data_IF_965254743227
#
_entry.id   IF_965254743227
#
_cell.length_a   1.000
_cell.length_b   1.000
_cell.length_c   1.000
_cell.angle_alpha   90.00
_cell.angle_beta   90.00
_cell.angle_gamma   90.00
#
_symmetry.space_group_name_H-M   'P 1'
#
loop_
_entity.id
_entity.type
_entity.pdbx_description
1 polymer ?
#
# COMPACT_ATOMS: atom_id res chain seq x y z
N UNK A 1 74.80 -161.20 79.38
CA UNK A 1 74.74 -160.99 80.82
C UNK A 1 73.07 -161.49 80.16
N UNK A 2 72.31 -162.91 80.87
CA UNK A 2 72.92 -163.98 81.78
C UNK A 2 71.54 -163.68 82.67
N UNK A 3 71.09 -164.66 82.59
CA UNK A 3 70.33 -165.88 83.81
C UNK A 3 70.11 -165.85 85.24
N UNK A 4 69.71 -164.71 85.33
CA UNK A 4 68.83 -164.36 86.61
C UNK A 4 67.62 -163.18 86.14
N UNK A 5 66.83 -163.75 85.47
CA UNK A 5 65.26 -163.39 85.54
C UNK A 5 64.49 -164.05 85.24
N UNK A 6 63.21 -164.56 86.23
CA UNK A 6 62.28 -165.84 86.05
C UNK A 6 61.74 -165.12 85.09
N UNK A 7 60.46 -166.20 83.82
CA UNK A 7 59.54 -165.77 83.21
C UNK A 7 58.42 -164.92 83.76
N UNK A 8 58.22 -164.90 85.06
CA UNK A 8 56.96 -163.53 85.34
C UNK A 8 57.70 -162.06 85.48
N UNK A 9 58.77 -162.09 86.05
CA UNK A 9 59.48 -161.13 85.96
C UNK A 9 60.12 -160.14 84.42
N UNK A 10 60.52 -161.03 83.49
CA UNK A 10 60.03 -160.46 82.05
C UNK A 10 58.63 -160.09 81.89
N UNK A 11 57.98 -161.10 82.29
CA UNK A 11 56.39 -160.41 82.03
C UNK A 11 55.81 -159.48 82.30
N UNK A 12 56.39 -158.67 83.90
CA UNK A 12 56.46 -157.57 84.52
C UNK A 12 56.45 -156.39 84.04
N UNK A 13 58.14 -156.66 83.41
CA UNK A 13 58.70 -155.27 82.79
C UNK A 13 58.31 -155.35 81.07
N UNK A 14 57.96 -156.16 81.05
CA UNK A 14 56.92 -155.89 79.65
C UNK A 14 55.86 -155.24 79.56
N UNK A 15 54.52 -155.46 80.67
CA UNK A 15 54.20 -154.84 81.38
C UNK A 15 53.88 -153.84 81.44
N UNK A 16 55.06 -153.47 82.35
CA UNK A 16 55.59 -151.78 82.77
C UNK A 16 55.92 -151.04 80.99
N UNK A 17 56.12 -151.92 80.36
CA UNK A 17 56.86 -150.99 79.08
C UNK A 17 55.20 -150.91 77.92
N UNK A 18 54.54 -151.78 78.37
CA UNK A 18 53.68 -152.12 77.49
C UNK A 18 52.42 -150.66 78.06
N UNK A 19 52.35 -150.78 79.67
CA UNK A 19 51.60 -150.02 79.82
C UNK A 19 51.89 -148.53 79.86
N UNK A 20 53.18 -148.23 80.10
CA UNK A 20 53.84 -146.55 79.89
C UNK A 20 53.35 -146.58 78.84
N UNK A 21 53.54 -147.38 77.41
CA UNK A 21 53.42 -147.00 75.96
C UNK A 21 51.95 -146.79 75.59
N UNK A 22 51.33 -147.38 76.24
CA UNK A 22 49.59 -147.19 76.16
C UNK A 22 49.53 -145.79 76.60
N UNK A 23 49.65 -145.13 77.84
CA UNK A 23 50.07 -144.20 78.31
C UNK A 23 50.65 -142.80 77.80
N UNK A 24 51.88 -142.68 77.18
CA UNK A 24 52.43 -142.38 76.09
C UNK A 24 51.52 -142.22 75.04
N UNK A 25 50.85 -143.38 74.12
CA UNK A 25 49.93 -143.31 73.13
C UNK A 25 48.67 -142.42 73.54
N UNK A 26 47.83 -142.74 74.61
CA UNK A 26 47.02 -142.01 75.13
C UNK A 26 46.70 -140.59 75.26
N UNK A 27 48.25 -140.15 76.15
CA UNK A 27 48.66 -138.77 76.01
C UNK A 27 49.00 -138.28 74.45
N UNK A 28 49.34 -138.73 73.47
CA UNK A 28 49.65 -138.45 72.03
C UNK A 28 48.59 -138.48 71.54
N UNK A 29 47.50 -139.22 71.46
CA UNK A 29 46.20 -139.28 70.72
C UNK A 29 45.20 -137.83 71.42
N UNK A 30 45.72 -138.04 72.83
CA UNK A 30 45.41 -136.50 73.21
C UNK A 30 45.88 -135.08 73.08
N UNK A 31 47.02 -134.76 72.51
CA UNK A 31 47.36 -133.91 71.95
C UNK A 31 47.18 -134.12 70.38
N UNK A 32 46.80 -134.86 69.85
CA UNK A 32 46.76 -134.99 68.51
C UNK A 32 45.43 -134.92 68.41
N UNK A 33 44.33 -134.94 69.44
CA UNK A 33 42.79 -134.34 69.51
C UNK A 33 42.97 -133.10 69.54
N UNK A 34 43.65 -132.22 70.24
CA UNK A 34 43.52 -131.35 70.64
C UNK A 34 44.09 -129.81 69.21
N UNK A 35 45.55 -130.73 68.96
CA UNK A 35 45.82 -130.53 67.70
C UNK A 35 44.89 -129.94 66.49
N UNK A 36 44.23 -131.33 66.51
CA UNK A 36 43.15 -131.29 65.34
C UNK A 36 41.88 -130.31 65.61
N UNK A 37 41.99 -129.91 67.02
CA UNK A 37 40.41 -128.93 67.45
C UNK A 37 41.51 -127.84 67.31
N UNK A 38 42.37 -127.57 67.50
CA UNK A 38 43.34 -126.72 67.05
C UNK A 38 43.47 -125.90 65.93
N UNK A 39 43.61 -126.87 65.20
CA UNK A 39 43.59 -126.77 63.35
C UNK A 39 42.19 -126.35 62.88
N UNK A 40 41.35 -126.94 63.30
CA UNK A 40 40.06 -126.60 62.97
C UNK A 40 39.29 -125.73 63.26
N UNK A 41 39.79 -125.28 64.41
CA UNK A 41 39.21 -123.43 64.92
C UNK A 41 40.07 -123.00 64.20
N UNK A 42 41.61 -122.71 63.81
CA UNK A 42 42.17 -122.14 63.00
C UNK A 42 42.06 -122.07 61.28
N UNK A 43 41.50 -122.81 61.06
CA UNK A 43 40.88 -122.72 59.95
C UNK A 43 39.58 -122.73 59.70
N UNK A 44 38.58 -122.79 60.20
CA UNK A 44 37.09 -121.88 60.43
C UNK A 44 37.34 -120.07 60.74
N UNK A 45 38.17 -119.95 61.64
CA UNK A 45 38.48 -118.49 62.13
C UNK A 45 39.31 -117.89 60.95
N UNK A 46 40.01 -118.25 60.38
CA UNK A 46 41.16 -118.25 59.09
C UNK A 46 40.09 -117.96 57.82
N UNK A 47 38.92 -118.79 57.57
CA UNK A 47 38.01 -118.72 56.50
C UNK A 47 36.96 -117.49 57.43
N UNK A 48 36.53 -117.51 58.07
CA UNK A 48 35.50 -116.11 58.61
C UNK A 48 36.31 -115.06 58.43
N UNK A 49 37.44 -115.09 58.34
CA UNK A 49 38.44 -113.29 58.56
C UNK A 49 38.60 -113.54 56.83
N UNK A 50 38.70 -114.28 55.98
CA UNK A 50 38.66 -114.48 54.82
C UNK A 50 37.51 -113.79 53.95
N UNK A 51 36.53 -114.48 54.51
CA UNK A 51 35.26 -114.06 53.71
C UNK A 51 34.86 -113.33 54.45
N UNK A 52 35.30 -112.08 55.54
CA UNK A 52 34.84 -111.08 55.84
C UNK A 52 35.91 -110.08 55.38
N UNK A 53 37.06 -110.60 55.09
CA UNK A 53 37.88 -109.41 54.28
C UNK A 53 37.44 -109.45 52.81
N UNK A 54 36.91 -110.31 52.15
CA UNK A 54 36.52 -110.40 50.81
C UNK A 54 35.40 -109.82 50.57
N UNK A 55 34.38 -109.70 51.56
CA UNK A 55 33.15 -108.88 51.55
C UNK A 55 33.12 -107.63 51.78
N UNK A 56 34.15 -107.19 52.89
CA UNK A 56 34.29 -105.53 52.99
C UNK A 56 35.21 -105.05 51.77
N UNK A 57 35.98 -105.61 51.29
CA UNK A 57 36.52 -105.23 49.81
C UNK A 57 35.63 -105.45 48.75
N UNK A 58 34.60 -106.21 48.32
CA UNK A 58 33.19 -106.51 47.88
C UNK A 58 32.68 -105.12 47.97
N UNK A 59 32.34 -104.52 49.16
CA UNK A 59 31.14 -103.54 49.42
C UNK A 59 32.33 -102.28 49.08
N UNK A 60 33.57 -102.33 49.49
CA UNK A 60 34.38 -101.02 49.50
C UNK A 60 34.25 -100.69 47.82
N UNK A 61 34.43 -101.84 46.81
CA UNK A 61 34.49 -101.86 45.29
C UNK A 61 32.99 -101.45 44.71
N UNK A 62 31.77 -101.47 45.62
CA UNK A 62 30.86 -101.06 45.03
C UNK A 62 30.40 -99.29 45.52
N UNK A 63 30.76 -99.25 46.49
CA UNK A 63 30.67 -98.08 47.26
C UNK A 63 31.55 -97.41 46.12
N UNK A 64 32.82 -97.71 45.79
CA UNK A 64 33.66 -96.77 45.26
C UNK A 64 32.74 -96.54 43.87
N UNK A 65 32.44 -97.93 43.20
CA UNK A 65 31.94 -97.75 41.41
C UNK A 65 30.45 -96.74 41.98
N UNK A 66 29.86 -96.57 42.62
CA UNK A 66 28.68 -96.13 43.13
C UNK A 66 28.76 -95.05 43.08
N UNK A 67 29.97 -94.41 43.90
CA UNK A 67 30.37 -92.57 43.82
C UNK A 67 30.71 -92.44 42.82
N UNK A 68 32.10 -93.12 42.11
CA UNK A 68 32.50 -92.61 40.61
C UNK A 68 31.29 -92.29 39.12
N UNK A 69 29.97 -93.63 39.42
CA UNK A 69 29.16 -92.97 39.17
C UNK A 69 28.44 -91.83 39.18
N UNK A 70 28.30 -91.46 40.42
CA UNK A 70 27.69 -90.29 40.94
C UNK A 70 28.79 -89.51 40.60
N UNK A 71 29.66 -88.73 40.47
CA UNK A 71 30.19 -87.66 40.42
C UNK A 71 30.41 -87.82 38.51
N UNK A 72 30.66 -88.77 38.00
CA UNK A 72 30.53 -88.84 36.54
C UNK A 72 29.27 -88.42 35.73
N UNK A 73 27.89 -88.75 36.56
CA UNK A 73 27.25 -88.31 36.29
C UNK A 73 26.58 -86.12 37.06
N UNK A 74 26.89 -85.83 38.19
CA UNK A 74 27.26 -84.50 38.44
C UNK A 74 28.13 -83.47 37.32
N UNK A 75 29.19 -84.13 36.80
CA UNK A 75 29.79 -83.85 35.50
C UNK A 75 29.07 -83.31 34.29
N UNK A 76 28.56 -84.79 34.02
CA UNK A 76 27.62 -84.89 32.58
C UNK A 76 26.43 -83.61 32.49
N UNK A 77 25.81 -84.15 34.22
CA UNK A 77 24.50 -82.92 34.91
C UNK A 77 25.34 -81.06 34.59
N UNK A 78 26.32 -81.01 34.92
CA UNK A 78 27.33 -79.79 34.89
C UNK A 78 27.50 -79.42 33.54
N UNK A 79 28.13 -80.09 33.13
CA UNK A 79 28.69 -80.04 31.71
C UNK A 79 27.12 -79.65 30.71
N UNK A 80 26.66 -80.36 30.58
CA UNK A 80 24.99 -79.76 29.67
C UNK A 80 24.46 -78.38 30.40
N UNK A 81 24.50 -77.98 31.83
CA UNK A 81 24.10 -76.67 32.06
C UNK A 81 24.99 -75.52 31.66
N UNK A 82 26.48 -75.16 31.86
CA UNK A 82 26.77 -74.82 31.42
C UNK A 82 27.06 -74.51 29.86
N UNK A 83 26.90 -75.95 29.13
CA UNK A 83 26.79 -75.45 27.45
C UNK A 83 25.20 -74.68 27.26
N UNK A 84 24.30 -75.00 27.73
CA UNK A 84 22.95 -73.99 27.76
C UNK A 84 23.45 -72.76 28.14
N UNK A 85 24.31 -72.58 29.16
CA UNK A 85 23.96 -70.93 29.60
C UNK A 85 24.65 -70.53 28.62
N UNK A 86 26.45 -71.29 28.42
CA UNK A 86 27.25 -70.61 27.25
C UNK A 86 26.35 -69.97 25.88
N UNK A 87 25.13 -71.33 25.20
CA UNK A 87 24.28 -71.04 24.14
C UNK A 87 23.49 -69.87 24.30
N UNK A 88 22.89 -69.56 25.48
CA UNK A 88 22.00 -68.67 25.69
C UNK A 88 22.74 -67.28 26.02
N UNK A 89 23.80 -67.53 26.29
CA UNK A 89 24.90 -65.84 26.40
C UNK A 89 25.02 -65.56 25.08
N UNK A 90 25.53 -66.47 24.24
CA UNK A 90 26.09 -66.40 22.54
C UNK A 90 24.73 -65.85 21.73
N UNK A 91 23.76 -66.06 22.40
CA UNK A 91 22.54 -65.87 21.68
C UNK A 91 21.80 -64.85 22.02
N UNK A 92 21.87 -64.21 23.37
CA UNK A 92 21.94 -62.83 23.52
C UNK A 92 22.70 -62.26 22.83
N UNK A 93 24.22 -62.20 23.16
CA UNK A 93 25.11 -61.37 22.73
C UNK A 93 24.80 -61.08 20.54
N UNK A 94 24.75 -62.32 20.38
CA UNK A 94 24.28 -62.20 18.62
C UNK A 94 22.71 -60.93 18.62
N UNK A 95 21.96 -60.94 19.76
CA UNK A 95 20.87 -60.43 19.40
C UNK A 95 21.27 -58.80 19.76
N UNK A 96 22.26 -58.70 20.65
CA UNK A 96 22.68 -57.67 20.82
C UNK A 96 23.15 -57.00 19.60
N UNK A 97 24.32 -57.56 18.94
CA UNK A 97 25.38 -57.03 17.77
C UNK A 97 24.48 -56.80 16.90
N UNK A 98 23.51 -57.68 16.54
CA UNK A 98 22.12 -57.23 15.45
C UNK A 98 21.47 -55.80 15.66
N UNK A 99 21.51 -55.40 17.07
CA UNK A 99 20.24 -54.33 17.36
C UNK A 99 21.40 -53.37 16.99
N UNK A 100 22.46 -53.36 17.67
CA UNK A 100 23.81 -52.30 17.80
C UNK A 100 23.63 -52.09 16.60
N UNK A 101 24.36 -52.61 15.27
CA UNK A 101 24.54 -52.84 14.23
C UNK A 101 22.93 -51.82 13.94
N UNK A 102 21.83 -52.46 13.61
CA UNK A 102 20.77 -51.57 13.40
C UNK A 102 20.67 -50.63 13.84
N UNK A 103 20.96 -50.16 14.73
CA UNK A 103 20.80 -48.53 15.62
C UNK A 103 22.13 -47.79 14.72
N UNK A 104 23.23 -48.36 14.56
CA UNK A 104 24.40 -47.46 14.12
C UNK A 104 23.92 -47.31 12.46
N UNK A 105 23.43 -48.06 11.65
CA UNK A 105 23.18 -47.82 10.49
C UNK A 105 21.64 -46.91 10.07
N UNK A 106 20.71 -46.52 10.92
CA UNK A 106 20.04 -45.69 11.42
C UNK A 106 20.33 -44.14 11.93
N UNK A 107 21.42 -44.56 12.69
CA UNK A 107 22.24 -43.05 12.64
C UNK A 107 22.39 -42.45 11.92
N UNK A 108 23.61 -43.39 11.28
CA UNK A 108 24.43 -42.66 10.19
C UNK A 108 23.13 -42.16 8.91
N UNK A 109 22.36 -42.72 8.30
CA UNK A 109 20.98 -42.37 7.79
C UNK A 109 20.36 -41.02 8.33
N UNK A 110 20.24 -41.09 10.08
CA UNK A 110 19.86 -39.71 10.62
C UNK A 110 20.69 -38.45 10.24
N UNK A 111 22.37 -38.99 10.68
CA UNK A 111 23.00 -37.62 10.51
C UNK A 111 23.06 -37.44 9.30
N UNK A 112 23.25 -38.34 8.18
CA UNK A 112 23.28 -37.59 6.07
C UNK A 112 22.30 -36.69 6.77
N UNK A 113 20.93 -36.59 6.78
CA UNK A 113 19.53 -36.09 6.51
C UNK A 113 20.05 -34.91 7.51
N UNK A 114 20.60 -34.65 8.78
CA UNK A 114 20.76 -33.48 9.41
C UNK A 114 21.83 -32.92 8.57
N UNK A 115 23.09 -33.16 8.25
CA UNK A 115 23.99 -32.62 7.13
C UNK A 115 23.34 -32.04 6.24
N UNK A 116 22.42 -32.69 5.40
CA UNK A 116 21.61 -32.12 4.09
C UNK A 116 20.39 -30.88 4.87
N UNK A 117 19.87 -31.35 5.77
CA UNK A 117 19.28 -29.64 6.75
C UNK A 117 19.80 -28.69 7.28
N UNK A 118 21.36 -28.86 7.07
CA UNK A 118 21.71 -27.75 7.63
C UNK A 118 22.37 -26.89 6.96
N UNK A 119 23.11 -27.73 5.89
CA UNK A 119 23.50 -27.08 4.13
C UNK A 119 21.96 -26.10 3.64
N UNK A 120 20.62 -26.81 3.59
CA UNK A 120 19.10 -25.81 3.25
C UNK A 120 19.64 -25.18 3.99
N UNK A 121 19.38 -25.11 5.78
CA UNK A 121 19.34 -24.00 6.44
C UNK A 121 20.15 -23.02 6.28
N UNK A 122 21.62 -22.86 5.97
CA UNK A 122 22.81 -22.16 5.83
C UNK A 122 22.22 -21.58 4.56
N UNK A 123 21.32 -22.02 3.24
CA UNK A 123 21.48 -21.81 2.33
C UNK A 123 19.37 -20.67 2.05
N UNK A 124 18.88 -20.86 2.88
CA UNK A 124 17.87 -20.30 2.58
C UNK A 124 17.81 -19.01 3.42
N UNK A 125 18.88 -19.25 4.81
CA UNK A 125 19.56 -18.10 5.40
C UNK A 125 20.13 -17.30 4.87
N UNK A 126 21.31 -17.52 3.98
CA UNK A 126 21.56 -16.82 2.87
C UNK A 126 20.66 -15.61 2.04
N UNK A 127 19.92 -16.75 1.25
CA UNK A 127 18.76 -15.82 0.59
C UNK A 127 18.25 -15.21 1.20
N UNK A 128 17.88 -15.22 2.36
CA UNK A 128 16.58 -14.05 3.12
C UNK A 128 17.81 -12.93 3.41
N UNK A 129 18.90 -13.48 4.27
CA UNK A 129 19.21 -12.00 4.76
C UNK A 129 20.01 -10.89 3.33
N UNK A 130 20.16 -11.97 2.00
CA UNK A 130 20.18 -10.97 0.87
C UNK A 130 18.88 -10.22 0.16
N UNK A 131 17.53 -11.10 0.18
CA UNK A 131 16.31 -10.24 -0.29
C UNK A 131 16.07 -9.24 0.84
N UNK A 132 16.01 -9.42 2.48
CA UNK A 132 16.27 -8.18 3.54
C UNK A 132 17.44 -6.75 2.81
N UNK A 133 17.98 -7.50 2.26
CA UNK A 133 18.75 -6.18 1.48
C UNK A 133 18.63 -5.69 0.31
N UNK A 134 18.16 -6.51 -0.59
CA UNK A 134 17.28 -5.83 -1.63
C UNK A 134 16.33 -5.37 -1.35
N UNK A 135 15.11 -5.53 -0.63
CA UNK A 135 14.43 -4.97 -0.20
C UNK A 135 14.25 -3.42 0.30
N UNK A 136 15.40 -3.78 1.36
CA UNK A 136 15.88 -2.37 1.81
C UNK A 136 16.22 -1.33 1.40
N UNK A 137 17.38 -1.61 0.09
CA UNK A 137 17.92 -0.92 -0.76
C UNK A 137 17.03 -0.07 -1.65
N UNK A 138 16.08 -1.00 -2.28
CA UNK A 138 14.63 -0.85 -3.53
C UNK A 138 13.84 0.29 -2.77
N UNK A 139 13.88 -0.02 -1.05
CA UNK A 139 12.70 1.26 -0.45
C UNK A 139 13.44 2.34 -0.06
N UNK A 140 14.67 2.34 -0.35
CA UNK A 140 15.48 3.89 0.18
C UNK A 140 15.81 4.53 -1.29
N UNK A 141 15.86 3.52 -2.35
CA UNK A 141 15.95 4.01 -3.79
C UNK A 141 14.34 4.52 -4.04
N UNK A 142 13.12 3.83 -3.83
CA UNK A 142 12.21 4.68 -3.95
C UNK A 142 11.68 5.87 -3.07
N UNK A 143 11.93 5.85 -1.71
CA UNK A 143 12.45 6.98 -1.11
C UNK A 143 12.99 8.54 -1.62
N UNK A 144 14.27 7.89 -1.74
CA UNK A 144 15.20 8.94 -2.58
C UNK A 144 14.04 9.65 -4.20
N UNK A 145 13.70 8.35 -4.83
CA UNK A 145 12.67 8.91 -5.76
C UNK A 145 11.69 9.56 -5.73
N UNK A 146 10.33 8.89 -4.60
CA UNK A 146 9.24 9.65 -4.25
C UNK A 146 9.79 11.09 -3.64
N UNK A 147 10.83 11.13 -2.94
CA UNK A 147 11.50 12.72 -2.41
C UNK A 147 11.51 13.70 -3.59
N UNK A 148 11.98 13.06 -4.65
CA UNK A 148 12.38 14.17 -5.86
C UNK A 148 11.39 14.33 -6.48
N UNK A 149 10.59 13.16 -7.27
CA UNK A 149 9.11 12.92 -7.95
C UNK A 149 8.31 13.72 -7.40
N UNK A 150 7.87 13.80 -5.75
CA UNK A 150 6.53 14.44 -5.79
C UNK A 150 6.84 15.99 -5.51
N UNK A 151 7.52 16.85 -4.55
CA UNK A 151 7.76 17.64 -4.61
C UNK A 151 7.87 18.27 -6.41
N UNK A 152 8.32 17.61 -7.23
CA UNK A 152 8.06 18.09 -8.86
C UNK A 152 6.68 17.99 -9.19
N UNK A 153 5.95 16.76 -9.08
CA UNK A 153 4.65 16.83 -9.39
C UNK A 153 3.67 18.19 -8.35
N UNK A 154 3.80 17.78 -7.59
CA UNK A 154 2.54 18.54 -6.47
C UNK A 154 3.43 20.73 -7.04
N UNK A 155 3.89 20.86 -7.41
CA UNK A 155 4.57 22.34 -7.82
C UNK A 155 3.91 22.52 -9.60
N UNK A 156 4.28 21.04 -10.30
CA UNK A 156 3.62 20.90 -11.67
C UNK A 156 2.15 21.28 -11.75
N UNK A 157 1.53 20.64 -11.02
CA UNK A 157 -0.51 20.65 -10.53
C UNK A 157 -0.42 22.17 -10.33
N UNK A 158 0.04 22.83 -8.80
CA UNK A 158 -0.23 23.73 -8.81
C UNK A 158 0.11 24.96 -10.01
N UNK A 159 1.37 24.73 -10.74
CA UNK A 159 1.32 25.57 -11.87
C UNK A 159 0.52 25.37 -13.07
N UNK A 160 0.32 24.41 -13.14
CA UNK A 160 -1.07 24.14 -14.09
C UNK A 160 -2.50 24.73 -14.22
N UNK A 161 -2.84 24.25 -12.75
CA UNK A 161 -3.85 25.16 -11.68
C UNK A 161 -3.77 26.68 -12.06
N UNK A 162 -2.78 27.45 -12.10
CA UNK A 162 -2.78 28.82 -11.95
C UNK A 162 -2.36 29.27 -13.21
N UNK A 163 -1.44 28.10 -14.64
CA UNK A 163 -2.24 28.77 -15.91
C UNK A 163 -3.10 28.61 -16.32
N UNK A 164 -4.29 27.77 -15.79
CA UNK A 164 -5.47 27.53 -16.43
C UNK A 164 -6.35 28.56 -15.75
N UNK A 165 -6.52 29.25 -14.33
CA UNK A 165 -7.08 30.56 -13.94
C UNK A 165 -6.36 31.58 -14.79
N UNK A 166 -5.03 31.93 -15.24
CA UNK A 166 -4.71 33.14 -16.04
C UNK A 166 -5.16 32.99 -17.81
N UNK A 167 -5.34 31.65 -17.64
CA UNK A 167 -5.93 31.47 -19.18
C UNK A 167 -7.16 32.40 -19.26
N UNK A 168 -8.20 31.35 -18.24
CA UNK A 168 -9.92 31.68 -18.19
C UNK A 168 -9.65 33.32 -18.55
N UNK A 169 -8.92 34.00 -17.41
CA UNK A 169 -8.91 35.42 -17.31
C UNK A 169 -8.31 36.34 -18.23
N UNK A 170 -7.34 35.85 -19.15
CA UNK A 170 -7.02 36.47 -20.26
C UNK A 170 -7.96 36.45 -21.19
N UNK A 171 -9.06 35.00 -21.60
CA UNK A 171 -9.64 34.95 -22.58
C UNK A 171 -10.68 35.97 -22.06
N UNK A 172 -11.45 36.08 -21.03
CA UNK A 172 -11.99 36.97 -20.75
C UNK A 172 -11.79 38.46 -20.82
N UNK A 173 -10.44 38.90 -20.84
CA UNK A 173 -9.99 39.98 -21.10
C UNK A 173 -10.33 40.35 -22.72
N UNK A 174 -9.50 39.68 -23.24
CA UNK A 174 -9.88 39.39 -24.67
C UNK A 174 -11.40 39.85 -25.53
N UNK A 175 -12.43 38.96 -24.55
CA UNK A 175 -13.63 39.56 -24.89
C UNK A 175 -14.28 40.29 -24.66
N UNK A 176 -13.74 40.83 -23.67
CA UNK A 176 -14.49 42.54 -23.28
C UNK A 176 -13.66 43.54 -24.24
N UNK A 177 -12.64 43.50 -24.17
CA UNK A 177 -11.28 44.05 -25.42
C UNK A 177 -12.18 43.93 -26.47
N UNK A 178 -12.53 43.38 -26.71
CA UNK A 178 -13.83 43.50 -28.22
C UNK A 178 -14.88 44.14 -28.33
N UNK A 179 -15.54 43.97 -26.88
CA UNK A 179 -16.91 44.30 -26.50
C UNK A 179 -16.81 45.84 -26.85
N UNK A 180 -15.52 46.22 -25.87
CA UNK A 180 -14.90 47.76 -25.83
C UNK A 180 -14.50 48.43 -27.51
N UNK A 181 -14.26 47.54 -28.04
CA UNK A 181 -13.80 47.92 -29.23
C UNK A 181 -15.09 48.10 -30.11
N UNK A 182 -15.83 47.10 -30.28
CA UNK A 182 -17.14 47.00 -31.16
C UNK A 182 -18.24 48.59 -30.94
N UNK A 183 -18.13 48.97 -29.23
CA UNK A 183 -18.62 49.84 -28.78
C UNK A 183 -18.22 50.77 -29.24
N UNK A 184 -16.85 51.30 -28.98
CA UNK A 184 -16.38 52.14 -30.05
C UNK A 184 -16.52 52.71 -31.44
N UNK A 185 -16.00 51.72 -32.04
CA UNK A 185 -16.73 51.23 -33.51
C UNK A 185 -17.37 52.36 -33.62
N UNK A 186 -19.01 51.73 -32.89
CA UNK A 186 -20.31 52.16 -32.84
C UNK A 186 -20.69 53.52 -32.74
N UNK A 187 -19.52 54.34 -31.87
CA UNK A 187 -20.04 55.39 -31.33
C UNK A 187 -19.15 56.38 -32.24
N UNK A 188 -17.67 55.85 -33.09
CA UNK A 188 -16.57 56.87 -33.11
C UNK A 188 -17.08 57.65 -34.67
N UNK A 189 -18.08 58.49 -34.58
CA UNK A 189 -18.26 59.60 -35.85
C UNK A 189 -18.51 61.27 -35.16
N UNK A 190 -17.87 61.27 -34.37
CA UNK A 190 -17.46 62.70 -33.59
C UNK A 190 -15.78 63.08 -32.95
N UNK A 191 -15.41 64.44 -33.68
CA UNK A 191 -14.20 64.62 -34.33
C UNK A 191 -13.22 64.80 -32.60
N UNK A 192 -12.10 64.29 -32.07
CA UNK A 192 -11.39 64.64 -31.40
C UNK A 192 -10.67 65.79 -31.29
N UNK A 193 -10.72 67.41 -31.06
CA UNK A 193 -10.82 68.56 -31.14
C UNK A 193 -10.26 69.10 -29.50
N UNK A 194 -9.95 70.09 -28.78
CA UNK A 194 -10.18 70.36 -27.54
C UNK A 194 -9.61 69.56 -26.40
N UNK A 195 -8.50 69.41 -25.76
CA UNK A 195 -8.38 69.55 -24.47
C UNK A 195 -6.77 68.89 -24.39
N UNK A 196 -6.04 69.33 -24.28
CA UNK A 196 -4.89 69.22 -23.67
C UNK A 196 -4.17 69.49 -22.63
N UNK A 197 -4.23 70.89 -22.15
CA UNK A 197 -3.30 71.26 -20.63
C UNK A 197 -4.04 70.56 -19.45
N UNK A 198 -5.06 70.22 -19.34
CA UNK A 198 -5.46 69.34 -18.46
C UNK A 198 -5.11 67.76 -18.51
N UNK A 199 -4.30 67.37 -19.25
CA UNK A 199 -4.19 66.16 -19.57
C UNK A 199 -2.92 66.16 -19.38
N UNK A 200 -2.22 66.87 -18.81
CA UNK A 200 -0.39 66.59 -18.60
C UNK A 200 -0.78 66.00 -17.18
N UNK A 201 -0.97 66.95 -16.19
CA UNK A 201 -1.41 66.41 -14.59
C UNK A 201 -1.85 65.21 -14.50
N UNK A 202 -2.97 64.85 -15.27
CA UNK A 202 -3.79 64.23 -15.19
C UNK A 202 -2.87 62.68 -15.49
N UNK A 203 -1.94 62.57 -17.07
CA UNK A 203 -1.33 61.55 -17.31
C UNK A 203 0.37 61.36 -16.15
N UNK A 204 0.61 62.15 -15.12
CA UNK A 204 1.51 61.81 -14.06
C UNK A 204 1.29 60.97 -13.08
N UNK A 205 0.08 61.26 -12.28
CA UNK A 205 -0.49 60.24 -11.05
C UNK A 205 -1.39 58.99 -11.82
N UNK A 206 -1.81 59.11 -12.77
CA UNK A 206 -2.27 57.98 -13.79
C UNK A 206 -0.99 57.01 -14.36
N UNK A 207 0.06 57.63 -14.77
CA UNK A 207 1.37 56.55 -14.99
C UNK A 207 1.66 56.63 -13.13
N UNK A 208 1.74 57.10 -12.47
CA UNK A 208 2.43 56.28 -11.04
C UNK A 208 1.62 55.39 -10.60
N UNK A 209 0.25 55.30 -10.56
CA UNK A 209 -0.47 54.19 -10.45
C UNK A 209 -0.76 53.31 -11.02
N UNK A 210 -0.52 52.93 -12.10
CA UNK A 210 0.06 52.43 -13.49
C UNK A 210 1.50 51.40 -13.17
N UNK A 211 2.53 52.45 -12.80
CA UNK A 211 3.90 51.81 -12.11
C UNK A 211 3.48 50.89 -11.00
N UNK A 212 3.04 51.88 -9.99
CA UNK A 212 2.38 50.73 -8.46
C UNK A 212 1.99 49.79 -8.67
N UNK A 213 1.30 49.46 -9.43
CA UNK A 213 0.26 48.40 -9.91
C UNK A 213 0.89 47.07 -10.62
N UNK A 214 1.72 47.58 -11.34
CA UNK A 214 2.64 46.59 -11.98
C UNK A 214 3.44 45.97 -11.00
N UNK A 215 4.03 46.89 -10.04
CA UNK A 215 5.16 46.85 -8.68
C UNK A 215 4.49 45.12 -8.04
N UNK A 216 3.21 45.89 -7.46
CA UNK A 216 2.12 45.39 -6.78
C UNK A 216 2.19 43.57 -7.69
N UNK A 217 1.82 43.53 -8.67
CA UNK A 217 1.67 42.57 -9.65
C UNK A 217 2.64 41.79 -9.16
N UNK A 218 4.32 42.03 -9.78
CA UNK A 218 5.43 41.50 -9.54
C UNK A 218 5.64 41.26 -8.57
N UNK A 219 5.50 41.90 -7.50
CA UNK A 219 5.65 41.25 -5.99
C UNK A 219 4.75 40.18 -5.64
N UNK A 220 3.43 40.35 -6.08
CA UNK A 220 2.50 39.37 -5.37
C UNK A 220 3.21 37.73 -6.58
N UNK A 221 3.42 38.02 -7.71
CA UNK A 221 3.67 37.46 -8.76
C UNK A 221 5.29 36.41 -7.87
N UNK A 222 5.86 36.89 -7.40
CA UNK A 222 7.50 36.92 -6.99
C UNK A 222 7.15 36.20 -5.43
N UNK A 223 6.41 36.49 -5.09
CA UNK A 223 5.35 35.84 -3.41
C UNK A 223 4.86 34.21 -3.34
N UNK A 224 3.95 34.33 -4.74
CA UNK A 224 3.42 32.53 -5.33
C UNK A 224 4.51 31.90 -5.70
N UNK A 225 5.68 32.36 -6.35
CA UNK A 225 6.77 31.49 -6.86
C UNK A 225 7.41 31.27 -5.74
N UNK A 226 8.08 32.61 -4.63
CA UNK A 226 8.63 31.44 -3.35
C UNK A 226 7.36 30.51 -2.62
N UNK A 227 6.57 30.73 -2.59
CA UNK A 227 5.47 29.83 -2.08
C UNK A 227 5.82 28.45 -2.93
N UNK A 228 5.01 28.12 -3.98
CA UNK A 228 5.75 27.02 -4.73
C UNK A 228 7.27 26.39 -4.31
N UNK A 229 8.29 27.30 -4.36
CA UNK A 229 9.69 27.03 -3.55
C UNK A 229 9.62 26.09 -2.45
N UNK A 230 8.84 26.79 -1.58
CA UNK A 230 8.71 26.55 0.26
C UNK A 230 7.95 25.38 0.77
N UNK A 231 7.38 24.85 -0.31
CA UNK A 231 6.60 23.90 0.44
C UNK A 231 7.03 22.48 0.77
N UNK A 232 7.99 21.98 0.76
CA UNK A 232 9.10 20.30 1.24
C UNK A 232 10.15 21.19 2.11
N UNK A 233 10.64 20.23 2.91
CA UNK A 233 11.67 19.81 3.77
C UNK A 233 12.50 19.01 3.08
N UNK A 234 13.81 20.16 2.57
CA UNK A 234 14.97 19.56 1.78
C UNK A 234 15.90 18.86 2.54
N UNK A 235 16.23 17.70 1.65
CA UNK A 235 17.35 16.71 2.59
C UNK A 235 18.83 17.14 1.53
N UNK A 236 18.48 17.06 0.49
CA UNK A 236 19.38 18.10 -0.25
C UNK A 236 18.74 18.34 -2.21
N UNK A 237 19.69 19.02 -2.59
CA UNK A 237 19.89 19.61 -3.72
C UNK A 237 20.92 18.62 -4.45
N UNK A 238 20.34 18.17 -5.55
CA UNK A 238 21.02 17.49 -6.95
C UNK A 238 21.39 18.26 -7.91
N UNK A 239 22.34 18.29 -8.36
CA UNK A 239 22.92 19.70 -9.80
C UNK A 239 23.85 18.78 -10.61
N UNK A 240 23.35 18.38 -11.80
CA UNK A 240 24.33 17.86 -13.23
C UNK A 240 24.81 19.07 -13.53
N UNK A 241 26.33 18.35 -12.82
CA UNK A 241 27.94 18.87 -13.02
C UNK A 241 28.28 19.28 -14.30
N UNK A 242 27.47 19.53 -15.60
CA UNK A 242 27.75 19.61 -16.82
C UNK A 242 26.31 21.05 -16.88
N UNK A 243 25.87 21.46 -16.36
CA UNK A 243 24.86 22.33 -16.24
C UNK A 243 24.76 23.71 -15.55
N UNK A 244 24.72 24.89 -15.36
CA UNK A 244 24.55 26.33 -14.29
C UNK A 244 22.56 26.15 -13.91
N UNK A 245 22.28 24.62 -13.55
CA UNK A 245 20.95 24.85 -13.75
C UNK A 245 20.51 25.01 -11.98
N UNK A 246 19.19 25.22 -11.88
CA UNK A 246 18.54 24.88 -10.64
C UNK A 246 18.46 23.43 -10.50
N UNK A 247 18.98 22.71 -9.36
CA UNK A 247 19.33 21.90 -8.90
C UNK A 247 18.11 20.92 -8.43
N UNK A 248 17.37 19.31 -8.58
CA UNK A 248 16.16 18.87 -8.31
C UNK A 248 16.55 18.70 -6.67
N UNK A 249 15.48 19.10 -6.19
CA UNK A 249 15.52 18.91 -4.67
C UNK A 249 14.71 17.44 -4.43
N UNK A 250 15.60 16.90 -3.51
CA UNK A 250 15.00 15.77 -2.71
C UNK A 250 14.63 16.04 -1.57
N UNK A 251 13.48 15.74 -0.98
CA UNK A 251 12.40 16.04 -0.05
C UNK A 251 12.32 14.80 0.77
N UNK A 252 12.07 15.02 2.17
CA UNK A 252 11.70 13.91 3.06
C UNK A 252 10.49 13.97 3.40
N UNK A 253 9.50 12.95 3.70
CA UNK A 253 8.11 12.86 4.27
C UNK A 253 8.47 13.08 5.68
N UNK A 254 6.93 13.44 6.23
CA UNK A 254 6.51 14.14 7.28
C UNK A 254 7.14 14.97 8.43
N UNK A 255 8.08 15.68 7.43
CA UNK A 255 8.68 16.29 8.05
C UNK A 255 7.91 17.39 9.06
N UNK A 256 7.89 17.24 10.31
CA UNK A 256 7.19 18.42 10.97
C UNK A 256 8.30 19.59 11.56
N UNK A 257 7.89 20.47 10.63
CA UNK A 257 9.29 22.10 11.29
C UNK A 257 8.97 22.55 12.86
N UNK A 258 10.34 22.69 13.79
CA UNK A 258 10.52 22.89 14.39
C UNK A 258 11.34 24.26 14.53
N UNK A 259 10.60 25.14 13.82
CA UNK A 259 10.78 26.36 14.47
C UNK A 259 11.65 26.61 15.80
N UNK A 260 12.56 27.70 15.93
CA UNK A 260 13.31 27.57 17.30
C UNK A 260 14.63 26.93 17.60
N UNK A 261 14.94 25.22 17.34
CA UNK A 261 15.66 24.72 17.50
C UNK A 261 17.15 25.50 17.01
N UNK A 262 18.22 25.49 17.66
CA UNK A 262 19.54 25.29 17.31
C UNK A 262 20.38 24.69 16.11
N UNK A 263 21.16 25.31 15.33
CA UNK A 263 22.03 24.45 14.46
C UNK A 263 22.08 22.80 14.36
N UNK A 264 23.12 22.57 15.47
CA UNK A 264 23.49 21.13 15.62
C UNK A 264 22.30 20.57 15.72
N UNK A 265 21.03 21.03 16.57
CA UNK A 265 20.31 20.04 17.24
C UNK A 265 19.26 19.64 15.60
N UNK A 266 19.04 21.05 14.25
CA UNK A 266 18.29 20.58 13.75
C UNK A 266 19.36 19.54 12.60
N UNK A 267 20.20 19.79 12.57
CA UNK A 267 21.10 19.08 11.86
C UNK A 267 20.94 17.32 12.22
N UNK A 268 20.90 17.21 13.64
CA UNK A 268 20.36 15.96 14.00
C UNK A 268 19.35 15.24 14.01
N UNK A 269 18.22 16.25 14.14
CA UNK A 269 17.12 15.74 13.83
C UNK A 269 16.78 15.33 12.52
N UNK A 270 17.44 16.06 10.86
CA UNK A 270 17.42 16.41 9.74
C UNK A 270 18.05 14.40 9.59
N UNK A 271 18.75 14.34 9.84
CA UNK A 271 19.48 13.05 9.89
C UNK A 271 18.29 12.02 10.22
N UNK A 272 18.04 11.95 11.99
CA UNK A 272 16.65 10.95 12.26
C UNK A 272 15.87 10.80 11.38
N UNK A 273 15.08 11.68 10.63
CA UNK A 273 13.94 12.71 10.01
C UNK A 273 14.58 11.26 8.16
N UNK A 274 15.42 11.75 7.86
CA UNK A 274 16.32 11.06 6.44
C UNK A 274 16.28 9.77 6.89
N UNK A 275 16.71 8.94 7.64
CA UNK A 275 16.62 7.63 8.31
C UNK A 275 15.50 7.22 8.50
N UNK A 276 14.36 7.45 9.06
CA UNK A 276 13.43 7.29 9.51
C UNK A 276 12.68 6.81 7.74
N UNK A 277 12.93 8.55 7.11
CA UNK A 277 12.42 7.98 5.92
C UNK A 277 13.01 6.68 5.10
N UNK A 278 13.95 6.56 5.01
CA UNK A 278 14.68 5.43 3.94
C UNK A 278 14.11 3.92 4.97
N UNK A 279 13.52 3.71 5.70
CA UNK A 279 13.00 3.14 6.65
C UNK A 279 11.84 2.90 6.95
N UNK A 280 10.96 3.69 5.88
CA UNK A 280 9.13 4.19 6.49
C UNK A 280 8.71 2.48 6.03
N UNK A 281 8.04 1.78 7.06
CA UNK A 281 6.72 1.00 7.04
C UNK A 281 6.01 1.59 6.26
N UNK A 282 5.09 3.00 6.06
CA UNK A 282 4.31 3.34 5.80
C UNK A 282 4.49 3.40 4.03
N UNK A 283 5.65 3.87 3.97
CA UNK A 283 5.58 4.46 2.33
C UNK A 283 6.21 2.84 1.83
N UNK A 284 7.15 2.01 2.46
CA UNK A 284 7.13 0.62 1.64
C UNK A 284 5.38 0.11 1.17
N UNK A 285 4.54 0.27 2.70
CA UNK A 285 2.88 -0.28 2.21
C UNK A 285 2.45 0.01 1.25
N UNK A 286 2.65 1.56 1.13
CA UNK A 286 2.21 2.78 0.41
C UNK A 286 2.40 2.12 -1.31
N UNK A 287 3.67 1.71 -1.35
CA UNK A 287 4.41 1.45 -2.88
C UNK A 287 3.94 -0.20 -2.89
N UNK A 288 3.81 -1.03 -2.16
CA UNK A 288 3.49 -2.27 -2.13
C UNK A 288 2.34 -2.43 -2.44
N UNK A 289 1.42 -2.23 -2.12
CA UNK A 289 -0.18 -1.49 -1.95
C UNK A 289 -0.72 -0.31 -3.31
N UNK A 290 0.06 -0.23 -4.12
CA UNK A 290 0.16 0.95 -5.40
C UNK A 290 0.14 -0.06 -6.35
N UNK A 291 0.98 -0.92 -6.22
CA UNK A 291 1.83 -1.53 -7.29
C UNK A 291 1.43 -3.02 -7.41
N UNK A 292 0.12 -3.46 -6.69
CA UNK A 292 -0.05 -5.07 -6.10
C UNK A 292 -0.99 -5.10 -8.09
N UNK A 293 -1.74 -4.26 -8.37
CA UNK A 293 -2.62 -4.52 -9.79
C UNK A 293 -1.79 -4.57 -10.84
N UNK A 294 -0.35 -4.42 -10.79
CA UNK A 294 0.59 -3.86 -12.17
C UNK A 294 1.35 -5.29 -11.87
N UNK A 295 1.58 -5.67 -10.74
CA UNK A 295 2.25 -6.73 -10.07
C UNK A 295 1.41 -7.70 -10.47
N UNK A 296 0.04 -8.41 -10.27
CA UNK A 296 -0.91 -9.10 -10.77
C UNK A 296 -1.29 -9.33 -12.30
N UNK A 297 -1.25 -7.99 -12.66
CA UNK A 297 -0.95 -7.91 -14.26
C UNK A 297 -0.23 -8.51 -14.78
N UNK A 298 1.22 -8.27 -14.94
CA UNK A 298 2.32 -8.38 -14.98
C UNK A 298 2.66 -10.19 -15.07
N UNK A 299 2.59 -10.55 -13.90
CA UNK A 299 2.35 -11.99 -13.60
C UNK A 299 1.26 -13.02 -13.87
N UNK A 300 0.47 -12.53 -14.79
CA UNK A 300 -0.49 -13.13 -15.44
C UNK A 300 -0.74 -13.36 -17.13
N UNK A 301 0.23 -12.36 -17.66
CA UNK A 301 0.68 -12.06 -18.61
C UNK A 301 1.53 -12.41 -19.88
N UNK A 302 0.67 -13.20 -20.84
CA UNK A 302 1.86 -13.46 -22.16
C UNK A 302 2.82 -12.57 -23.04
N UNK A 303 4.04 -12.05 -22.63
CA UNK A 303 4.85 -10.83 -23.88
C UNK A 303 4.24 -11.25 -25.21
N UNK A 304 4.28 -12.37 -25.61
CA UNK A 304 3.77 -12.44 -27.17
C UNK A 304 2.13 -11.56 -27.54
N UNK A 305 1.42 -11.15 -26.81
CA UNK A 305 0.11 -10.81 -26.80
C UNK A 305 0.09 -9.12 -26.79
N UNK A 306 -0.76 -8.83 -28.41
CA UNK A 306 -0.56 -7.70 -28.34
C UNK A 306 -1.68 -6.60 -27.51
N UNK A 307 -3.12 -7.63 -27.44
CA UNK A 307 -3.51 -7.39 -26.37
C UNK A 307 -3.14 -6.93 -25.19
N UNK A 308 -2.07 -7.58 -24.69
CA UNK A 308 -2.02 -7.10 -22.87
C UNK A 308 -1.37 -5.95 -23.32
N UNK A 309 -0.61 -5.16 -24.12
CA UNK A 309 -0.16 -3.48 -24.09
C UNK A 309 -1.14 -2.72 -22.89
N UNK A 310 -2.04 -2.76 -23.61
CA UNK A 310 -3.05 -2.18 -22.90
C UNK A 310 -3.82 -2.13 -21.61
N UNK A 311 -3.96 -3.55 -21.55
CA UNK A 311 -3.82 -4.01 -19.51
C UNK A 311 -2.85 -3.34 -19.09
N UNK A 312 -1.48 -3.83 -19.28
CA UNK A 312 -0.08 -3.08 -18.39
C UNK A 312 -0.10 -1.50 -18.57
N UNK A 313 -0.31 -0.80 -19.63
CA UNK A 313 -0.41 0.46 -19.47
C UNK A 313 -1.88 0.91 -18.78
N UNK A 314 -2.50 0.60 -18.64
CA UNK A 314 -4.10 0.99 -17.32
C UNK A 314 -3.41 0.68 -16.07
N UNK A 315 -3.26 -0.62 -16.02
CA UNK A 315 -2.92 -0.85 -14.61
C UNK A 315 -1.31 0.14 -13.98
N UNK A 316 -0.62 0.11 -14.96
CA UNK A 316 0.62 1.14 -14.84
C UNK A 316 -0.09 2.89 -14.45
N UNK A 317 -1.29 2.91 -15.35
CA UNK A 317 -1.34 4.29 -14.86
C UNK A 317 -2.19 4.31 -13.69
N UNK A 318 -3.46 3.11 -13.16
CA UNK A 318 -3.73 3.26 -12.20
C UNK A 318 -2.69 2.80 -10.92
N UNK A 319 -2.09 2.42 -10.62
CA UNK A 319 -0.93 2.21 -10.23
C UNK A 319 0.13 3.08 -9.65
N UNK A 320 0.25 4.20 -10.66
CA UNK A 320 1.09 5.56 -10.57
C UNK A 320 -0.02 6.46 -10.11
N UNK A 321 -1.62 7.04 -10.45
CA UNK A 321 -1.99 7.37 -9.10
C UNK A 321 -2.33 7.25 -8.45
N UNK A 322 -2.70 6.05 -7.68
CA UNK A 322 -2.90 5.22 -6.37
C UNK A 322 -1.22 5.86 -5.38
N UNK A 323 -0.08 5.37 -6.17
CA UNK A 323 1.24 5.77 -5.54
C UNK A 323 1.17 7.12 -5.23
N UNK A 324 1.11 8.18 -6.28
CA UNK A 324 1.07 9.75 -5.89
C UNK A 324 -0.33 10.27 -4.80
N UNK A 325 -1.22 9.82 -4.67
CA UNK A 325 -2.28 9.70 -3.73
C UNK A 325 -1.70 9.62 -2.34
N UNK A 326 -0.98 8.70 -2.22
CA UNK A 326 -0.67 8.06 -1.45
C UNK A 326 0.68 8.32 -0.82
N UNK A 327 1.31 9.39 -1.57
CA UNK A 327 3.00 10.10 -1.52
C UNK A 327 2.06 11.53 -1.09
N UNK A 328 0.70 11.89 -1.91
CA UNK A 328 0.47 12.90 -0.85
C UNK A 328 0.10 12.62 0.06
N UNK A 329 -0.20 12.06 1.10
CA UNK A 329 -0.45 12.05 2.57
C UNK A 329 0.37 11.70 3.35
N UNK A 330 1.71 11.29 2.50
CA UNK A 330 3.12 10.79 3.36
C UNK A 330 3.86 12.27 3.11
N UNK A 331 3.82 12.59 2.23
CA UNK A 331 4.64 14.04 1.96
C UNK A 331 4.12 15.37 1.85
N UNK A 332 2.67 15.14 2.87
CA UNK A 332 2.28 16.54 3.51
C UNK A 332 2.85 16.71 4.46
N UNK A 333 3.73 18.04 4.75
CA UNK A 333 4.43 18.60 5.64
C UNK A 333 3.03 19.44 6.15
N UNK A 334 2.79 19.53 6.88
CA UNK A 334 1.80 19.78 7.68
C UNK A 334 1.49 21.43 7.17
N UNK A 335 0.83 21.78 6.41
CA UNK A 335 0.67 23.18 5.71
C UNK A 335 -0.17 23.94 6.99
N UNK A 336 0.72 24.89 6.81
CA UNK A 336 0.18 25.99 7.41
C UNK A 336 -1.45 26.40 6.55
N UNK A 337 -2.30 25.86 6.97
CA UNK A 337 -3.71 26.16 6.51
C UNK A 337 -3.88 26.90 4.93
N UNK A 338 -3.12 26.51 4.01
CA UNK A 338 -3.35 26.26 2.06
C UNK A 338 -4.65 25.95 1.92
N UNK A 339 -5.24 24.95 2.46
CA UNK A 339 -7.03 24.76 2.50
C UNK A 339 -7.82 26.26 3.13
N UNK A 340 -7.30 26.96 3.70
CA UNK A 340 -8.42 28.13 4.33
C UNK A 340 -8.73 28.88 3.39
N UNK A 341 -9.77 29.01 2.62
CA UNK A 341 -10.54 29.88 1.92
C UNK A 341 -10.11 31.12 2.38
N UNK A 342 -10.01 32.13 0.82
CA UNK A 342 -9.71 33.62 0.96
C UNK A 342 -10.05 34.45 1.98
N UNK A 343 -9.45 34.01 3.64
CA UNK A 343 -10.39 34.64 4.40
C UNK A 343 -9.14 35.53 5.72
N UNK A 344 -8.19 36.04 4.43
CA UNK A 344 -7.77 37.90 5.06
C UNK A 344 -7.49 38.19 6.07
N UNK A 345 -7.18 37.45 7.20
CA UNK A 345 -7.22 38.38 8.58
C UNK A 345 -5.44 37.82 9.32
N UNK A 346 -4.54 37.59 8.57
CA UNK A 346 -3.26 37.77 8.57
C UNK A 346 -3.30 39.73 8.92
N UNK A 347 -2.85 40.17 9.71
CA UNK A 347 -2.25 40.97 10.17
C UNK A 347 -1.41 41.54 9.58
N UNK A 348 -0.32 42.26 8.97
CA UNK A 348 1.11 42.65 7.90
C UNK A 348 1.55 41.14 7.16
N UNK A 349 0.50 40.99 6.58
CA UNK A 349 0.60 40.28 5.43
C UNK A 349 1.07 40.94 4.41
N UNK A 350 1.86 40.69 3.24
CA UNK A 350 2.31 40.91 2.00
C UNK A 350 1.13 41.54 1.32
N UNK A 351 -0.52 40.81 1.38
CA UNK A 351 -1.33 41.64 0.37
C UNK A 351 -1.82 42.84 1.43
N UNK A 352 -2.18 42.79 2.68
CA UNK A 352 -2.06 44.16 3.58
C UNK A 352 -1.23 45.29 3.52
N UNK A 353 0.06 45.05 3.15
CA UNK A 353 0.97 46.21 3.18
C UNK A 353 0.88 46.95 1.45
N UNK A 354 0.72 45.63 0.75
CA UNK A 354 0.74 46.36 -0.60
C UNK A 354 -1.16 47.22 -0.90
N UNK A 355 -2.45 46.87 -0.17
CA UNK A 355 -3.25 46.92 -0.21
C UNK A 355 -3.42 48.89 0.37
N UNK A 356 -2.71 48.94 1.85
CA UNK A 356 -1.77 50.07 2.54
C UNK A 356 -1.36 50.89 1.09
N UNK A 357 -0.70 50.53 0.85
CA UNK A 357 0.17 51.34 0.05
C UNK A 357 -0.70 51.80 -1.54
N UNK A 358 -1.93 51.11 -2.35
CA UNK A 358 -2.49 51.72 -3.06
C UNK A 358 -3.72 52.47 -2.57
N UNK A 359 -3.84 52.14 -1.10
CA UNK A 359 -5.17 53.44 -0.54
C UNK A 359 -3.98 54.73 -0.77
N UNK A 360 -3.23 54.84 -0.32
CA UNK A 360 -2.32 56.54 -0.04
C UNK A 360 -2.22 56.58 -1.48
N UNK A 361 -2.07 55.96 -2.23
CA UNK A 361 -1.64 56.65 -3.92
C UNK A 361 -3.26 56.54 -4.42
N UNK A 362 -3.89 56.20 -3.94
CA UNK A 362 -5.43 56.37 -4.77
C UNK A 362 -5.66 57.94 -4.05
N UNK A 363 -5.83 58.18 -2.51
CA UNK A 363 -6.19 58.99 -1.66
C UNK A 363 -5.42 60.15 -1.96
N UNK A 364 -4.21 60.19 -2.74
CA UNK A 364 -3.51 61.03 -3.17
C UNK A 364 -3.45 61.72 -4.55
N UNK A 365 -4.88 60.61 -5.34
CA UNK A 365 -5.05 60.85 -6.75
C UNK A 365 -6.78 61.68 -6.75
N UNK A 366 -7.25 61.23 -5.99
CA UNK A 366 -8.42 61.22 -5.29
C UNK A 366 -7.88 63.47 -5.19
N UNK A 367 -7.05 63.77 -4.12
CA UNK A 367 -6.81 65.06 -3.71
C UNK A 367 -6.57 66.03 -5.08
N UNK A 368 -5.66 65.12 -5.88
CA UNK A 368 -5.63 65.84 -7.45
C UNK A 368 -6.69 65.73 -8.08
N UNK A 369 -7.47 65.65 -7.71
CA UNK A 369 -9.14 65.76 -8.89
C UNK A 369 -9.46 64.91 -9.94
N UNK A 370 -8.55 63.68 -9.75
CA UNK A 370 -8.95 62.32 -10.35
C UNK A 370 -9.81 61.36 -9.60
N UNK A 371 -11.08 61.86 -10.38
CA UNK A 371 -12.33 60.87 -9.33
C UNK A 371 -12.03 58.84 -9.53
N UNK A 372 -12.74 58.89 -8.00
CA UNK A 372 -12.71 56.82 -8.39
C UNK A 372 -12.97 56.08 -9.93
N UNK A 373 -12.66 55.31 -9.94
CA UNK A 373 -12.86 54.76 -11.28
C UNK A 373 -13.77 53.32 -11.44
N UNK A 374 -15.55 53.71 -11.13
CA UNK A 374 -15.97 52.59 -11.90
C UNK A 374 -15.44 51.82 -12.79
N UNK A 375 -15.89 49.99 -12.08
CA UNK A 375 -15.13 49.61 -13.55
C UNK A 375 -15.70 49.12 -14.52
N UNK A 376 -14.61 49.43 -15.48
CA UNK A 376 -15.05 49.52 -17.07
C UNK A 376 -15.86 49.07 -17.74
N UNK A 377 -16.31 47.57 -17.28
CA UNK A 377 -17.32 46.91 -17.33
C UNK A 377 -18.69 47.46 -16.91
N UNK A 378 -18.65 47.89 -15.84
CA UNK A 378 -20.10 48.61 -14.98
C UNK A 378 -20.52 50.11 -16.05
N UNK A 379 -19.26 50.79 -16.70
CA UNK A 379 -19.45 51.63 -16.88
C UNK A 379 -20.01 51.30 -18.73
N UNK A 380 -19.20 50.08 -19.16
CA UNK A 380 -19.49 49.49 -20.64
C UNK A 380 -21.47 49.28 -20.53
N UNK A 381 -21.65 48.19 -19.40
CA UNK A 381 -22.64 47.80 -19.33
C UNK A 381 -23.93 48.67 -19.14
N UNK A 382 -23.32 49.75 -18.16
CA UNK A 382 -24.26 51.21 -18.64
C UNK A 382 -24.79 52.01 -19.65
N UNK A 383 -23.63 51.76 -20.92
CA UNK A 383 -23.62 52.74 -21.63
C UNK A 383 -24.44 51.98 -22.82
N UNK A 384 -23.95 50.53 -22.92
CA UNK A 384 -24.69 49.82 -23.72
C UNK A 384 -26.36 49.60 -23.39
N UNK A 385 -26.62 50.17 -21.89
CA UNK A 385 -27.95 49.84 -21.84
C UNK A 385 -29.04 51.54 -22.08
N UNK A 386 -27.86 51.96 -21.41
CA UNK A 386 -28.30 53.49 -22.64
C UNK A 386 -28.34 54.04 -23.64
N UNK A 387 -27.70 53.01 -24.79
CA UNK A 387 -27.74 53.11 -26.04
C UNK A 387 -29.07 52.44 -26.48
N UNK A 388 -29.13 51.30 -26.03
CA UNK A 388 -30.23 50.57 -26.33
C UNK A 388 -31.57 51.19 -25.85
N UNK A 389 -31.77 51.86 -24.47
CA UNK A 389 -32.78 52.90 -23.91
C UNK A 389 -33.44 53.93 -24.72
N UNK A 390 -31.83 54.03 -25.79
CA UNK A 390 -31.98 55.54 -26.76
C UNK A 390 -32.73 55.06 -27.98
N UNK A 391 -32.54 54.34 -28.53
CA UNK A 391 -32.61 53.64 -29.72
C UNK A 391 -34.07 52.62 -29.64
N UNK A 392 -35.02 52.18 -28.49
CA UNK A 392 -35.89 51.81 -28.31
C UNK A 392 -36.95 53.47 -28.13
N UNK A 393 -36.16 54.39 -28.02
CA UNK A 393 -37.56 55.66 -28.00
C UNK A 393 -37.25 55.89 -29.24
N UNK A 394 -36.12 56.07 -30.02
CA UNK A 394 -36.13 56.84 -31.36
C UNK A 394 -37.14 55.46 -32.09
N UNK A 395 -36.98 54.56 -32.16
CA UNK A 395 -37.84 53.48 -33.07
C UNK A 395 -39.45 53.85 -32.44
N UNK A 396 -39.58 53.67 -31.34
CA UNK A 396 -41.22 54.40 -30.79
C UNK A 396 -41.92 55.85 -31.28
N UNK A 397 -40.56 56.96 -31.38
CA UNK A 397 -41.17 58.05 -32.20
C UNK A 397 -41.24 58.14 -33.50
N UNK A 398 -40.43 57.24 -34.02
CA UNK A 398 -40.72 56.65 -35.13
C UNK A 398 -41.88 55.90 -36.14
N UNK A 399 -42.43 55.14 -35.24
CA UNK A 399 -43.45 54.76 -35.18
C UNK A 399 -44.75 55.34 -35.19
N UNK A 400 -44.56 56.40 -34.27
CA UNK A 400 -45.68 57.39 -34.01
C UNK A 400 -45.42 58.69 -34.73
N UNK A 401 -44.56 59.00 -35.80
CA UNK A 401 -44.09 59.85 -36.83
C UNK A 401 -44.68 59.18 -37.87
N UNK A 402 -45.00 57.71 -37.90
CA UNK A 402 -45.73 57.04 -39.23
C UNK A 402 -46.79 56.88 -39.06
N UNK A 403 -47.18 56.47 -37.51
CA UNK A 403 -49.20 56.70 -37.59
C UNK A 403 -49.70 58.16 -37.95
N UNK A 404 -49.22 59.05 -37.14
CA UNK A 404 -48.98 60.80 -37.77
C UNK A 404 -49.19 61.02 -38.97
N UNK A 405 -48.45 60.40 -39.68
CA UNK A 405 -48.55 60.55 -41.46
C UNK A 405 -49.96 60.07 -41.86
N UNK A 406 -50.02 59.09 -41.56
CA UNK A 406 -51.13 58.05 -41.92
C UNK A 406 -52.48 58.99 -41.58
N UNK A 407 -52.66 59.21 -41.05
CA UNK A 407 -53.56 59.91 -40.23
C UNK A 407 -53.52 61.44 -40.77
N UNK A 408 -52.41 62.07 -40.84
CA UNK A 408 -53.02 63.15 -41.75
C UNK A 408 -53.38 62.87 -43.17
N UNK A 409 -53.21 61.76 -44.15
CA UNK A 409 -53.10 61.59 -45.17
C UNK A 409 -54.56 61.13 -45.22
N UNK A 410 -55.27 60.51 -44.04
CA UNK A 410 -56.01 60.13 -44.10
C UNK A 410 -56.97 61.35 -44.33
N UNK A 411 -56.82 62.69 -42.94
CA UNK A 411 -57.23 63.83 -42.69
C UNK A 411 -58.08 64.92 -44.07
N UNK A 412 -56.42 64.61 -44.60
CA UNK A 412 -56.62 65.02 -46.10
C UNK A 412 -57.13 64.75 -47.19
N UNK A 413 -57.32 62.87 -47.25
CA UNK A 413 -58.57 62.44 -47.69
C UNK A 413 -59.72 63.22 -47.82
N UNK A 414 -60.23 63.31 -46.49
CA UNK A 414 -61.75 62.86 -45.80
C UNK A 414 -61.89 64.71 -46.06
N UNK A 415 -60.93 65.79 -46.00
CA UNK A 415 -60.77 66.97 -46.39
C UNK A 415 -61.35 67.09 -47.89
N UNK A 416 -60.70 66.36 -48.84
CA UNK A 416 -60.73 66.27 -50.31
C UNK A 416 -62.25 65.77 -50.76
N UNK A 417 -62.92 65.08 -49.96
CA UNK A 417 -64.13 64.49 -49.38
C UNK A 417 -64.87 65.60 -49.06
N UNK A 418 -64.93 66.11 -48.40
CA UNK A 418 -66.01 67.42 -47.69
C UNK A 418 -65.67 68.50 -48.50
N UNK A 419 -64.80 69.13 -49.28
CA UNK A 419 -64.60 69.86 -50.25
C UNK A 419 -65.50 69.23 -51.32
N UNK A 420 -65.61 68.37 -51.80
CA UNK A 420 -66.57 68.10 -53.06
C UNK A 420 -67.65 67.54 -52.47
N UNK A 421 -68.14 67.72 -51.60
CA UNK A 421 -69.80 68.08 -51.06
C UNK A 421 -69.76 69.15 -50.79
N UNK A 422 -69.26 70.05 -49.73
CA UNK A 422 -69.34 71.83 -50.29
C UNK A 422 -69.47 72.47 -51.33
N UNK A 423 -68.76 71.65 -52.64
CA UNK A 423 -68.70 72.24 -54.21
C UNK A 423 -70.10 72.01 -54.45
N UNK A 424 -70.55 70.58 -54.01
CA UNK A 424 -71.67 70.05 -54.69
C UNK A 424 -73.56 70.92 -53.73
N UNK A 425 -72.88 71.04 -52.73
CA UNK A 425 -73.94 72.04 -51.79
C UNK A 425 -73.76 73.32 -52.45
N UNK A 426 -73.09 73.57 -52.77
CA UNK A 426 -72.59 75.13 -53.15
C UNK A 426 -73.76 75.48 -54.33
N UNK A 427 -73.11 74.21 -55.54
CA UNK A 427 -74.12 73.93 -56.88
C UNK A 427 -75.17 73.68 -56.43
N UNK A 428 -75.49 72.95 -55.87
CA UNK A 428 -77.37 72.75 -55.04
C UNK A 428 -77.93 74.08 -55.04
N UNK A 429 -77.44 74.75 -53.98
CA UNK A 429 -77.81 76.63 -53.86
C UNK A 429 -77.58 77.20 -54.94
N UNK A 430 -76.86 77.76 -55.47
CA UNK A 430 -76.74 77.90 -56.70
C UNK A 430 -78.09 77.82 -57.53
N UNK A 431 -78.64 76.53 -58.06
CA UNK A 431 -79.89 75.77 -58.41
C UNK A 431 -80.87 76.11 -57.69
N UNK A 432 -80.67 76.60 -56.59
CA UNK A 432 -81.92 76.27 -55.54
C UNK A 432 -82.35 78.33 -55.66
N UNK A 433 -81.44 78.78 -55.79
CA UNK A 433 -81.69 80.11 -56.33
C UNK A 433 -81.90 81.00 -57.30
N UNK A 434 -81.67 80.01 -58.23
CA UNK A 434 -82.02 80.49 -59.94
C UNK A 434 -83.51 79.37 -59.74
N UNK A 435 -83.88 78.48 -59.04
CA UNK A 435 -85.51 78.22 -58.81
C UNK A 435 -86.02 79.37 -58.42
N UNK A 436 -85.74 79.93 -57.31
CA UNK A 436 -86.32 81.06 -56.48
C UNK A 436 -86.71 82.08 -57.48
N UNK A 437 -85.34 82.49 -58.35
CA UNK A 437 -85.33 83.69 -59.49
C UNK A 437 -86.80 83.49 -60.53
N UNK A 438 -87.12 82.29 -60.40
CA UNK A 438 -88.07 81.43 -61.45
C UNK A 438 -89.59 81.44 -60.94
N UNK A 439 -89.48 81.40 -59.53
CA UNK A 439 -90.91 81.50 -58.79
C UNK A 439 -91.43 83.00 -58.59
N UNK A 440 -90.00 83.92 -58.54
CA UNK A 440 -89.92 85.26 -58.63
C UNK A 440 -90.71 85.71 -59.94
N UNK A 441 -90.67 85.39 -60.78
CA UNK A 441 -91.24 85.67 -61.68
C UNK A 441 -92.51 85.54 -62.26
N UNK A 442 -92.99 84.27 -61.89
CA UNK A 442 -94.44 83.70 -61.56
C UNK A 442 -95.44 84.26 -61.09
N UNK A 443 -94.77 84.87 -59.88
CA UNK A 443 -95.80 85.47 -58.73
C UNK A 443 -95.97 87.08 -59.50
N UNK A 444 -95.43 87.32 -60.54
CA UNK A 444 -95.04 89.12 -60.93
C UNK A 444 -96.54 89.23 -62.24
N UNK A 445 -97.29 87.90 -62.97
CA UNK A 445 -97.88 88.19 -64.18
C UNK A 445 -99.14 88.39 -63.67
N UNK A 446 -99.97 88.18 -62.33
CA UNK A 446 -101.17 88.21 -61.72
C UNK A 446 -101.53 89.46 -61.76
N UNK A 447 -101.20 90.77 -61.79
CA UNK A 447 -101.57 92.08 -62.13
C UNK A 447 -100.65 93.00 -63.02
N UNK A 448 -101.65 93.36 -64.12
CA UNK A 448 -100.70 94.47 -65.37
C UNK A 448 -102.01 95.56 -65.61
N UNK A 449 -102.23 96.49 -66.17
CA UNK A 449 -100.87 96.91 -67.55
C UNK A 449 -100.40 98.43 -67.43
N UNK A 450 -100.34 98.96 -68.21
CA UNK A 450 -100.66 99.24 -70.01
C UNK A 450 -100.51 100.51 -70.20
N UNK A 451 -99.30 100.17 -70.93
CA UNK A 451 -99.39 101.50 -72.79
C UNK A 451 -98.52 102.38 -72.35
N UNK A 452 -97.82 103.14 -73.48
CA UNK A 452 -97.64 103.21 -74.70
C UNK A 452 -96.34 104.27 -75.28
N UNK A 453 -95.64 104.08 -76.11
CA UNK A 453 -94.64 105.07 -76.44
C UNK A 453 -94.40 105.78 -77.43
N UNK A 454 -93.33 106.52 -78.00
CA UNK A 454 -93.34 107.03 -79.39
C UNK A 454 -92.21 106.57 -80.03
N UNK A 455 -91.73 106.32 -81.17
CA UNK A 455 -91.97 106.76 -82.58
C UNK A 455 -90.18 107.17 -82.44
N UNK A 456 -89.52 106.98 -83.93
CA UNK A 456 -89.51 106.31 -85.15
C UNK A 456 -88.14 106.35 -85.68
N UNK A 457 -87.53 104.85 -86.06
CA UNK A 457 -86.37 105.00 -86.92
C UNK A 457 -85.86 103.27 -86.88
N UNK A 458 -85.93 102.47 -87.92
CA UNK A 458 -86.83 102.42 -89.43
C UNK A 458 -87.16 101.13 -89.33
#
# INVERSE_FOLDING_TARGET
MLDKFSWPELCAVLQENVDALILDLNRANEKISHLEYICKNKSATMWELQQTQEDTFNKVAEQMKAQENCWLKQKKDLEQQYSGLLGEVHARAQKYQETAEKAKEKFAAVEKVREELILENSHFKSILTQTQKEHTTLLAACALMAGALYPLYSRSCALSTQRDFLQDQANTYEVFKQEVRTLSHALSDIEEKELDEAKKKKKHYKGMIRIFRKGVIVVLAANRLHILGRSCIALFSWVDGFREGIGILVCIGEAKDKHNLSRHQKEQIHCLQALSWFTSSDLLAAIITSMAELQEVLSKTDPSSWLCGHLIVTAARNSFSKLMDKLSSIMEVVGVDSSRSITYIEKDSLVQRLARGLHKINAQALKAGISDRVPVTKSIASLQKKIFEFTQRLHTAEVERRSLRLELTEFKRNLNEMKKEADKAQSLQEQLNAFKQSVSIFDLEKTGLKERPPFIHS
#
